data_IF_649079062836
#
_entry.id   IF_649079062836
#
_cell.length_a   1.000
_cell.length_b   1.000
_cell.length_c   1.000
_cell.angle_alpha   90.00
_cell.angle_beta   90.00
_cell.angle_gamma   90.00
#
_symmetry.space_group_name_H-M   'P 1'
#
loop_
_entity.id
_entity.type
_entity.pdbx_description
1 polymer ?
#
# COMPACT_ATOMS: atom_id res chain seq x y z
N UNK A 1 -29.51 9.94 5.66
CA UNK A 1 -29.11 9.55 7.48
C UNK A 1 -27.99 10.76 7.78
N UNK A 2 -27.94 12.15 7.84
CA UNK A 2 -27.25 13.03 8.21
C UNK A 2 -26.50 12.31 9.58
N UNK A 3 -25.63 11.85 9.23
CA UNK A 3 -24.82 11.31 10.77
C UNK A 3 -23.88 12.73 11.17
N UNK A 4 -24.33 12.78 12.81
CA UNK A 4 -23.97 14.17 13.55
C UNK A 4 -22.51 13.90 13.10
N UNK A 5 -21.78 14.67 12.65
CA UNK A 5 -20.69 15.03 12.29
C UNK A 5 -19.77 15.87 13.70
N UNK A 6 -20.85 16.28 14.75
CA UNK A 6 -20.84 17.25 15.77
C UNK A 6 -19.98 17.16 16.89
N UNK A 7 -19.96 15.37 17.39
CA UNK A 7 -19.19 14.83 18.72
C UNK A 7 -18.15 14.05 18.36
N UNK A 8 -17.32 14.40 19.09
CA UNK A 8 -16.04 13.67 19.63
C UNK A 8 -15.28 13.52 18.28
N UNK A 9 -15.05 14.35 17.86
CA UNK A 9 -13.26 14.37 16.82
C UNK A 9 -12.00 14.94 17.74
N UNK A 10 -11.46 14.44 17.10
CA UNK A 10 -10.12 14.64 17.51
C UNK A 10 -8.80 13.99 16.55
N UNK A 11 -8.11 15.29 16.36
CA UNK A 11 -6.93 15.53 15.43
C UNK A 11 -5.62 14.75 16.49
N UNK A 12 -4.72 14.03 16.26
CA UNK A 12 -3.71 13.63 16.97
C UNK A 12 -2.40 13.49 16.23
N UNK A 13 -1.28 14.92 16.23
CA UNK A 13 0.09 15.42 15.82
C UNK A 13 0.94 14.78 16.20
N UNK A 14 1.78 13.50 15.24
CA UNK A 14 2.68 13.73 16.10
C UNK A 14 3.87 14.91 15.44
N UNK A 15 4.70 15.49 16.63
CA UNK A 15 5.54 16.82 15.54
C UNK A 15 6.79 16.23 16.19
N UNK A 16 7.89 16.45 15.85
CA UNK A 16 8.87 16.64 15.77
C UNK A 16 9.72 18.33 15.67
N UNK A 17 10.16 18.55 14.08
CA UNK A 17 10.55 20.24 14.10
C UNK A 17 9.79 20.82 13.13
N UNK A 18 8.32 20.44 12.76
CA UNK A 18 8.13 20.29 11.36
C UNK A 18 7.27 21.94 11.79
N UNK A 19 6.80 22.71 11.33
CA UNK A 19 5.97 23.94 11.19
C UNK A 19 4.39 23.40 11.27
N UNK A 20 3.85 24.02 12.30
CA UNK A 20 2.60 24.18 12.10
C UNK A 20 1.58 24.84 12.19
N UNK A 21 2.00 26.16 11.60
CA UNK A 21 1.48 27.30 11.06
C UNK A 21 -0.32 26.55 10.20
N UNK A 22 0.03 25.92 9.33
CA UNK A 22 -1.26 25.40 8.38
C UNK A 22 -2.30 24.54 9.31
N UNK A 23 -2.16 24.13 10.59
CA UNK A 23 -3.12 23.66 11.62
C UNK A 23 -3.64 24.96 11.87
N UNK A 24 -3.10 25.89 12.34
CA UNK A 24 -3.99 27.16 12.48
C UNK A 24 -5.16 27.84 11.58
N UNK A 25 -4.87 27.44 10.57
CA UNK A 25 -5.62 27.64 9.39
C UNK A 25 -6.99 26.66 9.42
N UNK A 26 -6.27 25.12 9.38
CA UNK A 26 -7.58 24.23 9.33
C UNK A 26 -8.59 24.63 10.73
N UNK A 27 -7.92 24.75 11.83
CA UNK A 27 -8.71 24.58 13.18
C UNK A 27 -9.94 25.72 12.70
N UNK A 28 -9.40 27.01 12.49
CA UNK A 28 -9.63 27.95 12.53
C UNK A 28 -11.19 28.14 11.26
N UNK A 29 -11.12 27.44 10.65
CA UNK A 29 -12.03 27.31 9.17
C UNK A 29 -12.76 26.00 9.44
N UNK A 30 -12.33 24.78 9.65
CA UNK A 30 -13.28 23.44 10.10
C UNK A 30 -13.97 23.34 11.60
N UNK A 31 -14.95 24.10 11.80
CA UNK A 31 -15.73 23.81 13.13
C UNK A 31 -15.98 22.41 13.61
N UNK A 32 -16.22 21.36 12.88
CA UNK A 32 -16.02 19.95 13.14
C UNK A 32 -15.67 19.33 13.73
N UNK A 33 -13.67 19.96 13.86
CA UNK A 33 -12.86 19.65 14.81
C UNK A 33 -12.79 20.12 15.97
N UNK A 34 -13.35 19.52 17.26
CA UNK A 34 -13.55 20.02 18.46
C UNK A 34 -12.24 19.87 19.56
N UNK A 35 -11.24 18.91 18.93
CA UNK A 35 -9.75 18.89 19.98
C UNK A 35 -8.75 18.56 19.25
N UNK A 36 -7.48 18.81 19.28
CA UNK A 36 -6.19 18.58 18.69
C UNK A 36 -5.20 18.23 19.66
N UNK A 37 -4.69 17.14 19.28
CA UNK A 37 -3.37 16.42 20.77
C UNK A 37 -2.40 16.68 19.62
N UNK A 38 -1.47 17.63 19.88
CA UNK A 38 -0.29 17.55 19.91
C UNK A 38 0.75 17.31 20.47
N UNK A 39 1.80 15.93 20.22
CA UNK A 39 2.56 15.01 20.98
C UNK A 39 3.97 16.06 20.27
N UNK A 40 4.38 17.03 20.87
CA UNK A 40 6.00 18.07 20.89
C UNK A 40 7.03 17.32 21.32
N UNK A 41 7.52 16.38 20.60
CA UNK A 41 9.35 15.60 20.13
C UNK A 41 10.17 16.64 20.18
N UNK A 42 9.96 17.60 19.90
CA UNK A 42 10.78 18.76 19.46
C UNK A 42 11.32 20.32 19.78
N UNK A 43 11.86 21.15 19.28
CA UNK A 43 11.93 22.44 20.27
C UNK A 43 10.35 23.02 20.63
N UNK A 44 9.91 24.20 21.62
CA UNK A 44 8.89 24.65 20.90
C UNK A 44 8.69 26.13 20.53
N UNK A 45 9.47 25.75 19.48
CA UNK A 45 9.23 26.78 18.63
C UNK A 45 7.94 26.56 17.89
N UNK A 46 6.55 26.60 18.44
CA UNK A 46 5.37 26.40 17.84
C UNK A 46 4.16 27.58 18.63
N UNK A 47 3.74 27.99 17.37
CA UNK A 47 2.91 29.46 17.77
C UNK A 47 0.85 28.96 17.24
N UNK A 48 0.43 29.35 17.86
CA UNK A 48 -1.14 29.13 17.86
C UNK A 48 -1.80 30.24 17.59
N UNK A 49 -2.64 30.65 17.13
CA UNK A 49 -4.01 32.19 17.24
C UNK A 49 -4.45 31.11 18.46
N UNK A 50 -4.70 32.48 18.99
CA UNK A 50 -5.62 32.03 20.55
C UNK A 50 -7.20 31.45 20.41
N UNK A 51 -7.93 30.98 19.04
CA UNK A 51 -8.76 30.94 18.92
C UNK A 51 -8.24 28.88 18.23
N UNK A 52 -7.46 28.45 18.01
CA UNK A 52 -6.67 27.40 17.82
C UNK A 52 -6.53 26.92 19.34
N UNK A 53 -5.58 27.59 20.02
CA UNK A 53 -5.19 27.44 21.27
C UNK A 53 -6.77 26.91 22.28
N UNK A 54 -7.71 26.94 22.20
CA UNK A 54 -9.03 26.44 22.93
C UNK A 54 -9.61 25.10 22.25
N UNK A 55 -8.79 24.75 21.69
CA UNK A 55 -8.75 23.28 20.96
C UNK A 55 -7.85 22.59 21.43
N UNK A 56 -6.65 23.40 21.38
CA UNK A 56 -4.87 22.22 21.12
C UNK A 56 -4.87 22.35 22.94
N UNK A 57 -4.77 20.53 22.85
CA UNK A 57 -3.67 20.38 24.18
C UNK A 57 -2.30 19.94 23.77
N UNK A 58 -0.95 20.39 23.82
CA UNK A 58 0.32 20.28 23.42
C UNK A 58 0.99 19.33 24.85
N UNK A 59 1.48 17.93 24.52
CA UNK A 59 1.64 16.68 25.04
C UNK A 59 3.43 17.22 24.63
N UNK A 60 4.36 17.56 25.65
CA UNK A 60 5.86 17.63 25.52
C UNK A 60 6.05 16.20 25.76
N UNK A 61 6.91 15.57 25.13
CA UNK A 61 7.68 13.93 25.02
C UNK A 61 8.99 14.30 24.75
N UNK A 62 9.44 13.13 24.89
CA UNK A 62 11.22 12.66 24.57
C UNK A 62 10.87 12.41 22.90
N UNK A 63 11.78 12.31 22.30
CA UNK A 63 12.14 11.86 20.83
C UNK A 63 12.20 10.71 20.82
N UNK A 64 11.06 9.74 21.01
CA UNK A 64 11.31 8.72 20.68
C UNK A 64 10.18 7.62 20.33
N UNK A 65 10.22 6.63 19.50
CA UNK A 65 9.52 5.84 19.05
C UNK A 65 9.02 6.35 17.58
N UNK A 66 9.29 7.59 17.08
CA UNK A 66 8.80 7.74 15.88
C UNK A 66 7.66 8.00 15.92
N UNK A 67 6.59 8.38 14.88
CA UNK A 67 5.18 8.47 14.74
C UNK A 67 4.61 7.40 15.19
N UNK A 68 4.71 6.74 15.67
CA UNK A 68 4.14 5.03 15.72
C UNK A 68 4.04 4.99 17.54
N UNK A 69 5.30 5.49 18.24
CA UNK A 69 5.17 5.73 19.66
C UNK A 69 4.32 6.77 19.94
N UNK A 70 4.18 7.94 19.06
CA UNK A 70 3.47 8.82 19.91
C UNK A 70 1.76 8.27 19.11
N UNK A 71 1.50 7.32 18.73
CA UNK A 71 0.25 7.02 18.18
C UNK A 71 -0.21 5.75 19.47
N UNK A 72 0.83 5.04 19.49
CA UNK A 72 0.59 4.00 20.70
C UNK A 72 0.58 4.92 22.12
N UNK A 73 1.46 5.85 22.30
CA UNK A 73 1.15 6.45 23.32
C UNK A 73 -0.49 7.07 23.78
N UNK A 74 -0.42 8.22 22.81
CA UNK A 74 -2.08 8.38 22.70
C UNK A 74 -2.97 7.37 23.20
N UNK A 75 -3.12 6.42 22.27
CA UNK A 75 -3.89 4.95 22.47
C UNK A 75 -3.84 4.28 23.66
N UNK A 76 -2.73 4.02 24.21
CA UNK A 76 -2.82 3.41 26.07
C UNK A 76 -3.22 4.55 26.82
N UNK A 77 -2.82 6.23 26.98
CA UNK A 77 -3.50 6.91 27.70
C UNK A 77 -4.70 6.88 28.01
N UNK A 78 -5.33 7.01 26.33
CA UNK A 78 -6.94 7.35 26.40
C UNK A 78 -7.78 6.46 26.20
N UNK A 79 -6.80 5.32 26.28
CA UNK A 79 -7.68 3.91 26.05
C UNK A 79 -9.29 3.87 26.53
N UNK A 80 -9.56 4.05 27.81
CA UNK A 80 -11.15 4.06 28.67
C UNK A 80 -11.93 5.33 28.19
N UNK A 81 -11.67 5.88 27.28
CA UNK A 81 -11.84 7.41 26.78
C UNK A 81 -11.55 8.01 25.86
N UNK A 82 -11.18 6.98 24.72
CA UNK A 82 -10.87 6.92 23.26
C UNK A 82 -12.25 7.76 22.78
N UNK A 83 -11.71 8.97 21.74
CA UNK A 83 -13.00 9.26 21.01
C UNK A 83 -13.90 9.06 19.97
N UNK A 84 -14.45 8.80 19.54
CA UNK A 84 -15.66 8.01 18.56
C UNK A 84 -14.66 8.19 17.25
N UNK A 85 -13.91 9.27 16.85
CA UNK A 85 -13.52 9.95 15.79
C UNK A 85 -11.95 10.26 15.87
N UNK A 86 -10.96 10.23 15.17
CA UNK A 86 -9.64 10.04 15.51
C UNK A 86 -9.10 10.21 14.28
N UNK A 87 -8.09 11.41 14.36
CA UNK A 87 -7.59 11.43 12.65
C UNK A 87 -5.38 11.36 13.99
N UNK A 88 -4.96 10.92 12.74
CA UNK A 88 -3.54 10.30 13.23
C UNK A 88 -2.78 10.93 12.48
N UNK A 89 -2.16 11.86 12.15
CA UNK A 89 -1.27 13.03 11.43
C UNK A 89 0.23 13.30 11.94
N UNK A 90 1.14 12.97 10.40
CA UNK A 90 2.48 13.75 10.92
C UNK A 90 2.22 15.01 11.29
N UNK A 91 3.30 15.59 11.63
CA UNK A 91 3.63 17.48 11.73
C UNK A 91 3.20 18.11 10.11
N UNK A 92 3.93 17.38 9.68
CA UNK A 92 4.02 17.92 8.23
C UNK A 92 3.38 16.54 6.82
N UNK A 93 1.88 16.88 6.67
CA UNK A 93 1.94 15.53 6.06
C UNK A 93 1.65 15.83 4.38
N UNK A 94 2.32 16.83 4.39
CA UNK A 94 1.98 17.25 2.96
C UNK A 94 2.90 16.32 1.67
N UNK A 95 4.05 16.15 1.84
CA UNK A 95 4.63 15.21 1.09
C UNK A 95 3.66 13.54 0.65
N UNK A 96 2.96 13.26 1.65
CA UNK A 96 2.51 12.19 1.98
C UNK A 96 0.77 12.34 1.55
N UNK A 97 0.75 13.70 1.61
CA UNK A 97 -1.31 13.72 1.44
C UNK A 97 -1.11 14.96 1.11
N UNK A 98 -0.85 15.58 -0.38
CA UNK A 98 -0.56 16.41 -0.76
C UNK A 98 -1.87 17.54 -0.87
N UNK A 99 -3.17 17.11 -0.83
CA UNK A 99 -4.58 17.21 -0.68
C UNK A 99 -5.16 17.51 0.84
N UNK A 100 -4.66 16.96 1.84
CA UNK A 100 -4.53 17.27 3.03
C UNK A 100 -5.26 17.69 3.63
N UNK A 101 -5.58 19.05 3.62
CA UNK A 101 -6.38 20.35 3.75
C UNK A 101 -7.78 19.98 3.34
N UNK A 102 -7.86 19.64 1.45
CA UNK A 102 -8.75 19.59 1.43
C UNK A 102 -9.93 18.26 1.79
N UNK A 103 -9.15 17.14 2.27
CA UNK A 103 -9.50 15.63 2.84
C UNK A 103 -9.70 16.60 3.99
N UNK A 104 -9.72 17.28 4.86
CA UNK A 104 -10.13 17.81 6.51
C UNK A 104 -11.37 18.74 5.61
N UNK A 105 -11.60 19.08 4.70
CA UNK A 105 -13.11 20.45 4.60
C UNK A 105 -14.14 19.09 5.06
N UNK A 106 -15.06 19.57 5.77
CA UNK A 106 -16.77 19.01 6.32
C UNK A 106 -16.85 18.45 4.93
N UNK A 107 -17.28 19.64 3.90
CA UNK A 107 -17.81 18.72 2.68
C UNK A 107 -17.40 17.59 1.73
N UNK A 108 -15.69 17.49 2.50
CA UNK A 108 -15.11 16.24 2.33
C UNK A 108 -15.21 14.98 3.11
N UNK A 109 -14.74 15.27 4.31
CA UNK A 109 -14.85 14.25 5.49
C UNK A 109 -16.65 13.75 5.44
N UNK A 110 -17.46 14.04 5.72
CA UNK A 110 -18.49 13.39 5.22
C UNK A 110 -18.56 11.57 4.37
N UNK A 111 -17.24 11.90 3.85
CA UNK A 111 -17.73 11.13 2.84
C UNK A 111 -16.87 9.63 2.99
N UNK A 112 -15.96 9.68 3.87
CA UNK A 112 -15.03 9.06 5.12
C UNK A 112 -15.16 8.85 6.19
N UNK A 113 -16.06 9.33 7.09
CA UNK A 113 -16.16 9.25 8.42
C UNK A 113 -17.05 8.34 8.57
N UNK A 114 -17.64 7.75 8.11
CA UNK A 114 -18.98 6.59 8.06
C UNK A 114 -17.65 4.86 8.07
N UNK A 115 -16.64 4.98 7.70
CA UNK A 115 -16.11 3.82 7.80
C UNK A 115 -15.32 4.22 8.72
N UNK A 116 -14.81 2.58 9.20
CA UNK A 116 -13.96 2.26 10.34
C UNK A 116 -13.01 2.91 10.35
N UNK A 117 -12.26 2.90 9.11
CA UNK A 117 -10.64 3.53 8.54
C UNK A 117 -10.77 4.07 7.51
N UNK A 118 -9.74 5.17 6.88
CA UNK A 118 -9.59 5.70 6.17
C UNK A 118 -8.49 6.18 5.75
N UNK A 119 -7.31 5.66 4.71
CA UNK A 119 -5.92 6.02 4.67
C UNK A 119 -6.57 7.86 4.06
N UNK A 120 -5.23 8.50 4.45
CA UNK A 120 -5.57 9.55 3.87
C UNK A 120 -4.21 10.14 3.07
N UNK A 121 -3.38 9.07 2.99
CA UNK A 121 -1.92 9.40 1.49
C UNK A 121 -2.26 9.35 0.52
N UNK A 122 -1.54 9.51 0.12
CA UNK A 122 -1.36 9.50 -0.72
C UNK A 122 0.38 8.69 -1.58
N UNK A 123 0.35 8.94 -2.97
CA UNK A 123 1.55 7.70 -3.72
C UNK A 123 3.48 7.68 -2.73
N UNK A 124 3.87 6.96 -3.18
CA UNK A 124 5.22 6.52 -2.34
C UNK A 124 5.96 7.54 -3.05
N UNK A 125 5.79 8.11 -4.39
CA UNK A 125 6.57 9.66 -4.77
C UNK A 125 5.92 9.87 -5.88
N UNK A 126 6.51 10.85 -6.99
CA UNK A 126 5.65 10.95 -7.82
C UNK A 126 5.70 10.09 -9.03
N UNK A 127 6.13 8.83 -8.96
CA UNK A 127 6.32 7.68 -10.09
C UNK A 127 6.08 6.60 -9.75
N UNK A 128 5.83 6.09 -8.39
CA UNK A 128 5.38 5.05 -7.65
C UNK A 128 4.32 4.71 -7.24
N UNK A 129 2.93 4.47 -7.24
CA UNK A 129 3.14 3.65 -8.10
C UNK A 129 2.71 4.27 -9.83
N UNK A 130 2.74 3.93 -10.76
CA UNK A 130 2.98 4.09 -12.11
C UNK A 130 1.36 4.35 -12.43
N UNK A 131 0.95 5.06 -13.16
CA UNK A 131 -0.49 5.20 -14.09
C UNK A 131 -1.66 5.36 -12.73
N UNK A 132 -0.99 6.16 -11.82
CA UNK A 132 -2.48 6.25 -10.63
C UNK A 132 -3.40 7.21 -11.22
N UNK A 133 -3.17 7.75 -11.79
CA UNK A 133 -4.06 9.22 -12.21
C UNK A 133 -5.44 8.90 -12.79
N UNK A 134 -5.14 7.19 -13.47
CA UNK A 134 -6.03 7.21 -14.18
C UNK A 134 -7.31 6.49 -13.33
N UNK A 135 -6.46 5.88 -11.91
CA UNK A 135 -7.40 5.19 -11.36
C UNK A 135 -8.34 5.76 -10.20
N UNK A 136 -9.94 5.91 -10.58
CA UNK A 136 -10.37 7.06 -10.02
C UNK A 136 -10.75 6.47 -8.40
N UNK A 137 -10.63 5.03 -8.10
CA UNK A 137 -10.96 4.29 -6.47
C UNK A 137 -10.03 5.51 -5.50
N UNK A 138 -9.15 5.81 -6.00
CA UNK A 138 -8.14 6.81 -5.18
C UNK A 138 -8.55 7.83 -5.13
N UNK A 139 -9.43 8.40 -5.30
CA UNK A 139 -9.99 9.99 -4.91
C UNK A 139 -11.33 9.62 -3.99
N UNK A 140 -11.03 10.96 -3.20
CA UNK A 140 -12.63 11.04 -2.34
C UNK A 140 -12.69 12.42 -2.71
N UNK A 141 -14.12 13.00 -3.23
CA UNK A 141 -14.14 14.25 -3.44
C UNK A 141 -13.12 14.58 -4.58
N UNK A 142 -13.06 13.76 -5.61
CA UNK A 142 -11.57 14.77 -6.63
C UNK A 142 -10.28 15.24 -5.71
N UNK A 143 -10.11 14.38 -4.67
CA UNK A 143 -8.75 14.70 -3.43
C UNK A 143 -8.41 13.62 -3.70
N UNK A 144 -6.73 13.42 -4.21
CA UNK A 144 -6.17 12.06 -3.93
C UNK A 144 -5.95 11.27 -2.76
N UNK A 145 -6.18 9.97 -2.79
CA UNK A 145 -5.77 8.91 -1.26
C UNK A 145 -5.27 7.57 -2.02
N UNK A 146 -4.66 6.87 -1.94
CA UNK A 146 -4.42 5.54 -2.01
C UNK A 146 -4.57 4.85 -0.94
N UNK A 147 -5.46 3.29 -1.28
CA UNK A 147 -5.61 2.54 -0.30
C UNK A 147 -5.16 1.54 -1.29
N UNK A 148 -3.82 1.12 -0.25
CA UNK A 148 -3.32 -0.05 -0.99
C UNK A 148 -3.23 -1.87 -0.42
N UNK A 149 -3.05 -2.20 -0.71
CA UNK A 149 -2.92 -3.76 0.00
C UNK A 149 -1.41 -4.52 -0.62
N UNK A 150 -0.59 -5.05 0.73
CA UNK A 150 0.43 -5.81 0.42
C UNK A 150 0.58 -7.06 1.02
N UNK A 151 1.36 -7.86 0.46
CA UNK A 151 1.65 -9.07 0.56
C UNK A 151 2.35 -9.47 2.01
N UNK A 152 1.38 -10.39 3.21
CA UNK A 152 1.33 -10.10 4.68
C UNK A 152 3.17 -10.98 5.22
N UNK A 153 3.86 -11.36 4.51
CA UNK A 153 5.08 -11.95 4.28
C UNK A 153 6.08 -11.06 3.85
N UNK A 154 5.84 -10.60 2.50
CA UNK A 154 7.21 -9.51 2.00
C UNK A 154 6.59 -8.09 2.05
N UNK A 155 5.86 -7.90 2.65
CA UNK A 155 4.90 -6.59 2.72
C UNK A 155 5.29 -5.63 1.46
N UNK A 156 5.10 -5.95 0.03
CA UNK A 156 5.31 -5.84 -1.08
C UNK A 156 4.00 -5.28 -1.15
N UNK A 157 3.75 -4.36 -2.28
CA UNK A 157 1.79 -3.80 -2.72
C UNK A 157 1.68 -5.42 -3.56
N UNK A 158 0.83 -5.32 -3.66
CA UNK A 158 0.01 -6.34 -4.75
C UNK A 158 -1.36 -5.53 -5.31
N UNK A 159 -1.96 -6.46 -6.28
CA UNK A 159 -3.15 -5.51 -6.75
C UNK A 159 -2.54 -4.68 -7.93
N UNK A 160 -3.37 -3.33 -8.45
CA UNK A 160 -3.29 -3.03 -9.47
C UNK A 160 -1.93 -1.79 -9.60
N UNK A 161 -1.73 -1.37 -8.52
CA UNK A 161 -0.89 -0.78 -8.94
C UNK A 161 0.79 -1.71 -7.89
N UNK A 162 0.78 -2.86 -8.08
CA UNK A 162 2.11 -3.35 -7.32
C UNK A 162 3.16 -2.61 -7.63
N UNK A 163 4.19 -2.70 -6.74
CA UNK A 163 5.26 -1.85 -6.97
C UNK A 163 6.44 -2.74 -5.88
N UNK A 164 7.82 -2.77 -6.55
CA UNK A 164 8.81 -3.19 -5.35
C UNK A 164 9.38 -2.48 -4.43
N UNK A 165 9.57 -2.18 -3.32
CA UNK A 165 9.65 -1.21 -2.80
C UNK A 165 11.21 -1.87 -1.83
N UNK A 166 12.15 -1.80 -2.03
CA UNK A 166 13.65 -2.19 -2.20
C UNK A 166 13.87 -1.82 -0.69
N UNK A 167 13.81 -0.65 -0.67
CA UNK A 167 14.29 -0.17 0.88
C UNK A 167 13.42 -0.82 1.81
N UNK A 168 12.32 -1.32 1.78
CA UNK A 168 11.68 -1.81 3.20
C UNK A 168 11.57 -3.12 2.80
N UNK A 169 12.01 -3.93 1.40
CA UNK A 169 12.69 -5.12 1.75
C UNK A 169 13.61 -5.37 2.12
N UNK A 170 14.61 -4.49 2.63
CA UNK A 170 16.02 -4.72 3.37
C UNK A 170 15.32 -4.50 4.56
N UNK A 171 14.32 -4.04 5.16
CA UNK A 171 14.35 -4.03 6.87
C UNK A 171 13.27 -5.20 7.21
N UNK A 172 12.28 -5.70 5.98
CA UNK A 172 11.51 -6.67 6.30
C UNK A 172 12.74 -8.39 6.46
N UNK A 173 13.24 -8.20 5.57
CA UNK A 173 13.96 -9.44 5.19
C UNK A 173 15.12 -9.16 6.63
N UNK A 174 15.31 -7.94 7.04
CA UNK A 174 16.56 -8.18 8.46
C UNK A 174 15.71 -8.32 9.86
N UNK A 175 14.53 -7.97 9.56
CA UNK A 175 13.52 -8.53 10.52
C UNK A 175 13.24 -10.46 10.89
N UNK A 176 13.43 -10.91 9.64
CA UNK A 176 13.83 -12.45 9.54
C UNK A 176 14.40 -12.97 10.09
N UNK A 177 15.56 -12.55 11.01
CA UNK A 177 16.29 -13.16 11.64
C UNK A 177 15.92 -12.91 13.15
N UNK A 178 15.24 -11.91 13.31
CA UNK A 178 14.47 -11.86 14.93
C UNK A 178 13.22 -12.38 14.50
N UNK A 179 12.19 -12.78 14.11
CA UNK A 179 11.41 -13.63 13.69
C UNK A 179 11.33 -15.46 14.38
N UNK A 180 10.81 -15.76 15.75
CA UNK A 180 10.97 -16.58 16.38
C UNK A 180 10.05 -17.51 15.81
N UNK A 181 10.62 -18.89 15.35
CA UNK A 181 10.22 -20.44 15.31
C UNK A 181 8.69 -20.32 16.39
N UNK A 182 7.10 -20.98 15.99
CA UNK A 182 7.04 -21.11 14.85
C UNK A 182 6.42 -20.10 13.73
N UNK A 183 6.83 -18.58 14.32
CA UNK A 183 6.28 -17.75 13.54
C UNK A 183 6.76 -17.77 11.44
N UNK A 184 6.13 -17.34 10.86
CA UNK A 184 6.68 -18.15 9.09
C UNK A 184 7.42 -16.14 9.38
N UNK A 185 6.76 -15.15 9.17
CA UNK A 185 7.26 -13.59 8.95
C UNK A 185 7.14 -12.83 10.38
N UNK A 186 7.56 -12.17 9.94
CA UNK A 186 7.97 -10.62 11.32
C UNK A 186 6.25 -10.45 11.26
N UNK A 187 5.27 -10.33 10.86
CA UNK A 187 4.00 -9.61 10.99
C UNK A 187 3.49 -10.82 11.46
N UNK A 188 3.44 -11.55 11.70
CA UNK A 188 2.79 -13.10 12.41
C UNK A 188 3.27 -12.86 13.38
N UNK A 189 4.75 -13.15 13.66
CA UNK A 189 5.02 -13.09 15.25
C UNK A 189 4.72 -11.34 16.01
N UNK A 190 4.93 -10.35 15.23
CA UNK A 190 4.40 -9.13 15.93
C UNK A 190 3.02 -9.08 16.42
N UNK A 191 1.91 -10.11 15.30
CA UNK A 191 0.64 -9.97 15.77
C UNK A 191 0.24 -10.71 17.21
N UNK A 192 0.87 -11.98 17.27
CA UNK A 192 0.66 -13.23 17.92
C UNK A 192 1.40 -13.02 19.03
N UNK A 193 2.63 -12.63 19.28
CA UNK A 193 3.11 -12.07 20.38
C UNK A 193 2.79 -10.50 21.35
N UNK A 194 1.95 -9.87 20.76
CA UNK A 194 1.09 -8.49 21.34
C UNK A 194 -0.43 -8.53 21.55
N UNK A 195 -0.84 -10.41 20.83
CA UNK A 195 -1.93 -10.75 21.34
C UNK A 195 -3.35 -9.48 20.02
N UNK A 196 -2.73 -9.58 18.63
CA UNK A 196 -3.24 -9.38 17.51
C UNK A 196 -3.66 -10.56 17.14
N UNK A 197 -4.79 -10.71 15.85
CA UNK A 197 -4.97 -11.90 14.99
C UNK A 197 -3.93 -12.14 14.35
N UNK A 198 -4.03 -13.32 13.94
CA UNK A 198 -2.85 -13.79 12.62
C UNK A 198 -3.05 -13.27 11.28
N UNK A 199 -2.52 -12.55 10.23
CA UNK A 199 -3.49 -12.09 9.16
C UNK A 199 -3.15 -13.20 8.50
N UNK A 200 -4.26 -13.33 7.12
CA UNK A 200 -3.93 -14.23 6.14
C UNK A 200 -3.03 -13.78 5.20
N UNK A 201 -2.88 -13.98 3.42
CA UNK A 201 -1.85 -13.68 3.21
C UNK A 201 -1.73 -12.21 2.38
N UNK A 202 -2.90 -11.51 2.48
CA UNK A 202 -2.78 -10.06 2.24
C UNK A 202 -3.89 -9.12 3.20
N UNK A 203 -3.12 -8.46 3.40
CA UNK A 203 -3.56 -7.43 4.21
C UNK A 203 -3.21 -5.82 3.63
N UNK A 204 -4.82 -4.75 4.08
CA UNK A 204 -4.95 -3.55 3.51
C UNK A 204 -3.49 -2.68 4.27
N UNK A 205 -3.30 -1.66 4.03
CA UNK A 205 -1.82 -0.86 4.08
C UNK A 205 -2.14 0.24 3.82
N UNK A 206 -1.92 1.36 5.20
CA UNK A 206 -2.09 2.82 4.98
C UNK A 206 -0.48 3.82 4.89
N UNK A 207 0.04 4.05 3.76
CA UNK A 207 1.30 4.75 3.46
C UNK A 207 1.35 5.95 4.53
N UNK A 208 2.66 6.17 5.14
CA UNK A 208 3.36 7.34 5.98
C UNK A 208 2.31 7.40 7.66
N UNK A 209 1.22 6.64 7.86
CA UNK A 209 0.46 6.26 8.43
C UNK A 209 -0.01 7.64 8.96
N UNK A 210 -0.90 8.50 7.97
CA UNK A 210 -1.66 9.37 7.94
C UNK A 210 -3.34 8.83 7.73
N UNK A 211 -4.01 9.02 8.82
CA UNK A 211 -5.00 7.87 8.69
C UNK A 211 -6.60 8.49 9.48
N UNK A 212 -7.57 8.29 9.06
CA UNK A 212 -8.64 8.49 10.04
C UNK A 212 -8.81 7.00 11.02
N UNK A 213 -9.34 6.76 12.06
CA UNK A 213 -10.20 5.88 12.57
C UNK A 213 -11.21 5.81 13.14
N UNK A 214 -12.20 5.02 13.30
CA UNK A 214 -13.28 5.02 14.61
C UNK A 214 -12.30 4.31 15.53
N UNK A 215 -12.90 4.95 17.29
CA UNK A 215 -12.36 4.96 18.71
C UNK A 215 -13.08 3.04 18.68
N UNK A 216 -13.82 2.69 18.49
CA UNK A 216 -14.49 1.30 18.74
C UNK A 216 -13.11 0.62 17.45
N UNK A 217 -12.81 0.73 16.40
CA UNK A 217 -11.80 -0.11 15.97
C UNK A 217 -10.63 -0.32 16.52
N UNK A 218 -10.14 1.26 17.12
CA UNK A 218 -8.93 0.54 18.35
C UNK A 218 -9.08 -0.42 19.48
N UNK A 219 -10.69 -0.03 20.00
CA UNK A 219 -11.19 -0.62 21.21
C UNK A 219 -11.15 -2.62 20.70
N UNK A 220 -11.42 -2.54 19.15
CA UNK A 220 -11.33 -4.29 18.99
C UNK A 220 -9.74 -5.07 19.32
N UNK A 221 -8.60 -4.29 20.35
CA UNK A 221 -7.74 -5.23 20.87
C UNK A 221 -7.94 -4.60 21.78
N UNK A 222 -7.02 -5.22 22.95
CA UNK A 222 -6.94 -4.78 24.17
C UNK A 222 -6.12 -3.85 24.84
N UNK A 223 -6.03 -2.84 25.83
CA UNK A 223 -4.70 -2.13 25.89
C UNK A 223 -3.40 -2.76 26.21
N UNK A 224 -3.53 -3.33 26.73
CA UNK A 224 -2.38 -4.68 26.99
C UNK A 224 -1.26 -5.15 25.64
N UNK A 225 -2.62 -5.37 24.85
CA UNK A 225 -1.95 -5.48 23.40
C UNK A 225 -0.93 -4.29 22.78
N UNK A 226 -1.58 -3.33 22.98
CA UNK A 226 -1.39 -1.45 22.30
C UNK A 226 0.53 -1.62 23.37
N UNK A 227 0.00 -2.01 24.68
CA UNK A 227 1.48 -1.57 25.57
C UNK A 227 2.26 -2.81 25.32
N UNK A 228 2.29 -4.21 24.71
CA UNK A 228 3.30 -4.99 24.46
C UNK A 228 3.65 -4.12 23.14
N UNK A 229 3.00 -4.10 22.17
CA UNK A 229 3.17 -3.83 21.05
C UNK A 229 4.22 -2.32 21.57
N UNK A 230 4.10 -1.45 22.31
CA UNK A 230 5.01 -0.41 22.38
C UNK A 230 6.22 -0.93 23.09
N UNK A 231 6.30 -1.65 23.80
CA UNK A 231 7.35 -2.50 24.24
C UNK A 231 8.36 -3.45 23.04
N UNK A 232 7.56 -3.58 22.13
CA UNK A 232 8.06 -4.50 21.10
C UNK A 232 8.48 -3.36 20.11
N UNK A 233 8.23 -2.28 19.79
CA UNK A 233 8.37 -1.45 18.83
C UNK A 233 9.99 -0.87 19.74
N UNK A 234 9.93 -0.99 21.00
CA UNK A 234 11.28 0.19 21.67
C UNK A 234 12.06 -0.71 22.32
N UNK A 235 11.88 -2.32 21.55
CA UNK A 235 13.28 -3.37 22.01
C UNK A 235 14.39 -3.31 21.67
N UNK A 236 14.51 -2.38 20.47
CA UNK A 236 15.62 -2.12 19.83
C UNK A 236 16.40 -0.94 19.87
N UNK A 237 16.22 -0.04 20.33
CA UNK A 237 16.80 1.32 20.24
C UNK A 237 15.23 1.97 20.21
N UNK A 238 15.76 3.69 20.74
CA UNK A 238 14.73 4.09 21.08
C UNK A 238 13.50 4.60 19.84
N UNK A 239 14.43 4.86 18.70
CA UNK A 239 13.76 5.14 17.76
C UNK A 239 12.57 3.92 16.89
N UNK A 240 12.87 2.71 17.41
CA UNK A 240 12.08 1.15 17.03
C UNK A 240 13.14 0.57 15.94
N UNK A 241 13.95 1.42 15.63
CA UNK A 241 15.15 0.41 14.53
C UNK A 241 13.54 0.02 12.83
N UNK A 242 13.65 -1.29 12.65
CA UNK A 242 12.92 -1.92 11.26
C UNK A 242 11.86 -1.85 11.60
N UNK A 243 11.55 -1.99 13.27
CA UNK A 243 10.07 -2.55 13.69
C UNK A 243 9.00 -1.47 13.72
N UNK A 244 10.14 0.16 13.59
CA UNK A 244 9.17 0.97 14.02
C UNK A 244 8.88 1.41 12.35
N UNK A 245 9.68 1.08 10.96
CA UNK A 245 9.36 1.28 9.42
C UNK A 245 8.40 0.18 8.97
N UNK A 246 8.26 -0.83 9.70
CA UNK A 246 7.08 -2.30 9.82
C UNK A 246 5.54 -1.45 10.19
N UNK A 247 6.01 -1.06 11.51
CA UNK A 247 4.72 -0.47 12.14
C UNK A 247 3.59 0.40 11.51
N UNK A 248 4.57 1.58 10.73
CA UNK A 248 3.95 2.17 9.95
C UNK A 248 3.16 1.92 8.86
N UNK A 249 3.48 0.80 8.35
CA UNK A 249 2.46 0.02 7.15
C UNK A 249 1.17 -1.23 7.92
N UNK A 250 1.54 -1.41 8.82
CA UNK A 250 0.22 -2.23 9.63
C UNK A 250 -0.46 -1.77 10.53
N UNK A 251 -0.98 -0.54 10.36
CA UNK A 251 -1.61 0.11 11.13
C UNK A 251 -3.17 -0.07 10.87
N UNK A 252 -3.32 -0.10 9.65
CA UNK A 252 -5.22 -0.32 9.08
C UNK A 252 -5.13 -1.68 9.57
N UNK A 253 -4.42 -3.34 9.20
CA UNK A 253 -4.32 -4.14 9.74
C UNK A 253 -4.81 -4.41 11.04
N UNK A 254 -4.30 -3.67 12.10
CA UNK A 254 -3.98 -4.03 13.21
C UNK A 254 -5.10 -3.26 13.80
N UNK A 255 -6.10 -2.32 13.17
CA UNK A 255 -6.87 -1.52 13.98
C UNK A 255 -8.37 -1.83 13.11
N UNK A 256 -8.02 -2.44 11.92
CA UNK A 256 -9.34 -3.16 11.67
C UNK A 256 -9.37 -4.52 11.38
N UNK A 257 -8.15 -5.54 11.56
CA UNK A 257 -8.04 -6.87 11.10
C UNK A 257 -8.72 -7.57 9.95
N UNK A 258 -8.80 -6.78 8.60
CA UNK A 258 -9.02 -6.97 7.71
C UNK A 258 -7.81 -7.85 6.80
N UNK A 259 -7.99 -8.87 6.03
CA UNK A 259 -6.98 -9.29 6.01
C UNK A 259 -8.01 -10.64 4.57
N UNK A 260 -6.96 -11.08 3.50
CA UNK A 260 -7.64 -11.59 2.29
C UNK A 260 -6.68 -13.10 1.97
N UNK A 261 -7.21 -13.76 1.14
CA UNK A 261 -6.39 -15.16 0.96
C UNK A 261 -5.80 -14.95 0.10
N UNK A 262 -6.23 -14.39 -0.44
CA UNK A 262 -5.36 -14.43 -2.22
C UNK A 262 -6.39 -13.02 -3.08
N UNK A 263 -5.63 -12.57 -4.05
CA UNK A 263 -5.91 -11.68 -5.23
C UNK A 263 -7.42 -11.80 -5.25
N UNK A 264 -8.19 -12.75 -5.09
CA UNK A 264 -9.54 -13.39 -5.85
C UNK A 264 -10.73 -12.46 -4.91
N UNK A 265 -10.37 -12.83 -3.48
CA UNK A 265 -10.93 -12.67 -2.21
C UNK A 265 -11.08 -11.34 -1.90
N UNK A 266 -10.05 -10.47 -2.57
CA UNK A 266 -9.64 -8.93 -2.30
C UNK A 266 -10.56 -8.20 -3.17
N UNK A 267 -10.63 -9.10 -4.47
CA UNK A 267 -11.24 -8.47 -5.36
C UNK A 267 -12.70 -8.21 -5.26
N UNK A 268 -13.14 -9.38 -4.82
CA UNK A 268 -14.76 -9.58 -4.67
C UNK A 268 -15.16 -8.78 -3.56
N UNK A 269 -14.18 -8.61 -2.33
CA UNK A 269 -14.27 -7.85 -1.16
C UNK A 269 -14.21 -6.21 -2.02
N UNK A 270 -13.85 -5.85 -2.64
CA UNK A 270 -13.93 -4.39 -3.69
C UNK A 270 -14.93 -4.24 -5.16
N UNK A 271 -16.15 -5.26 -4.42
CA UNK A 271 -17.26 -5.22 -5.29
C UNK A 271 -16.66 -6.01 -7.24
N UNK A 272 -15.58 -6.49 -7.27
CA UNK A 272 -15.49 -6.71 -8.46
C UNK A 272 -15.57 -8.07 -8.80
N UNK A 273 -16.53 -8.00 -9.77
CA UNK A 273 -17.31 -9.09 -10.22
C UNK A 273 -17.01 -10.47 -11.42
N UNK A 274 -15.98 -9.37 -11.98
CA UNK A 274 -15.50 -9.79 -13.35
C UNK A 274 -14.45 -11.11 -13.64
N UNK A 275 -14.27 -11.67 -14.16
CA UNK A 275 -12.78 -12.88 -14.41
C UNK A 275 -11.62 -11.33 -14.95
N UNK A 276 -10.25 -12.15 -14.22
CA UNK A 276 -9.22 -11.53 -14.23
C UNK A 276 -8.98 -11.31 -15.90
N UNK A 277 -9.57 -12.11 -16.73
CA UNK A 277 -9.67 -11.75 -18.36
C UNK A 277 -10.60 -11.09 -19.09
N UNK A 278 -10.58 -9.90 -19.96
CA UNK A 278 -11.26 -9.30 -20.59
C UNK A 278 -11.07 -9.17 -22.01
N UNK A 279 -12.08 -8.95 -22.86
CA UNK A 279 -11.61 -8.78 -24.32
C UNK A 279 -12.04 -7.64 -25.13
N UNK A 280 -11.36 -7.30 -26.06
CA UNK A 280 -11.47 -6.06 -26.78
C UNK A 280 -12.13 -6.69 -28.53
N UNK A 281 -13.08 -6.48 -28.71
CA UNK A 281 -13.86 -6.26 -29.95
C UNK A 281 -13.19 -5.53 -30.74
N UNK A 282 -12.68 -5.26 -31.81
CA UNK A 282 -12.99 -4.45 -33.15
C UNK A 282 -13.49 -4.99 -34.38
N UNK A 283 -14.94 -4.48 -34.79
CA UNK A 283 -15.59 -4.85 -35.66
C UNK A 283 -14.99 -4.53 -37.30
N UNK A 284 -14.13 -3.23 -37.12
CA UNK A 284 -13.96 -2.92 -38.57
C UNK A 284 -12.80 -3.50 -39.11
N UNK A 285 -11.73 -4.33 -38.07
CA UNK A 285 -10.37 -4.85 -38.22
C UNK A 285 -11.01 -6.30 -37.78
N UNK A 286 -12.25 -6.59 -37.15
CA UNK A 286 -12.68 -8.50 -37.22
C UNK A 286 -11.24 -8.88 -36.58
N UNK A 287 -11.11 -8.21 -35.54
CA UNK A 287 -9.93 -9.31 -34.46
C UNK A 287 -11.01 -8.82 -33.05
N UNK A 288 -10.30 -9.57 -32.07
CA UNK A 288 -10.12 -10.30 -30.49
C UNK A 288 -9.42 -9.90 -30.34
N UNK A 289 -8.86 -8.71 -29.16
CA UNK A 289 -7.58 -8.83 -28.03
C UNK A 289 -7.84 -9.04 -26.95
N UNK A 290 -7.29 -10.04 -26.29
CA UNK A 290 -7.57 -11.09 -25.02
C UNK A 290 -6.74 -10.08 -23.81
N UNK A 291 -6.74 -9.13 -22.92
CA UNK A 291 -6.14 -9.06 -22.18
C UNK A 291 -6.58 -9.34 -20.69
N UNK A 292 -5.50 -9.50 -19.41
CA UNK A 292 -5.09 -9.56 -18.37
C UNK A 292 -5.46 -8.13 -17.30
N UNK A 293 -5.79 -8.56 -16.30
CA UNK A 293 -6.09 -7.60 -15.54
C UNK A 293 -7.04 -6.62 -15.47
N UNK A 294 -8.32 -7.40 -15.55
CA UNK A 294 -9.45 -6.69 -16.06
C UNK A 294 -9.83 -5.96 -15.84
N UNK A 295 -9.65 -6.09 -14.41
CA UNK A 295 -9.72 -5.01 -13.31
C UNK A 295 -9.25 -3.32 -13.44
N UNK A 296 -8.48 -3.40 -14.16
CA UNK A 296 -7.83 -2.03 -14.81
C UNK A 296 -8.18 -1.31 -15.52
N UNK A 297 -9.57 -2.29 -16.17
CA UNK A 297 -9.98 -2.12 -17.83
C UNK A 297 -11.27 -2.01 -18.15
N UNK A 298 -11.78 -1.27 -16.61
CA UNK A 298 -13.39 -1.10 -16.78
C UNK A 298 -13.70 0.74 -16.68
N UNK A 299 -14.25 0.91 -17.50
CA UNK A 299 -14.47 2.68 -17.62
C UNK A 299 -15.18 3.06 -16.12
N UNK A 300 -15.42 2.59 -15.24
CA UNK A 300 -15.57 2.86 -13.87
C UNK A 300 -14.37 3.26 -13.26
N UNK A 301 -13.37 2.66 -13.71
CA UNK A 301 -12.03 1.80 -12.69
C UNK A 301 -10.85 3.62 -13.94
N UNK A 302 -11.34 3.34 -14.79
CA UNK A 302 -10.54 4.20 -16.11
C UNK A 302 -10.72 4.60 -17.05
N UNK A 303 -10.24 6.13 -17.48
CA UNK A 303 -10.58 6.74 -18.48
C UNK A 303 -10.41 5.62 -19.65
N UNK A 304 -11.49 5.90 -20.87
CA UNK A 304 -11.58 5.08 -21.76
C UNK A 304 -11.64 6.42 -22.82
N UNK A 305 -11.34 5.93 -24.29
CA UNK A 305 -11.79 6.59 -25.69
C UNK A 305 -12.62 5.77 -26.06
N UNK A 306 -13.96 6.56 -26.89
CA UNK A 306 -15.02 6.67 -27.58
C UNK A 306 -14.50 6.20 -28.54
N UNK A 307 -14.31 4.97 -29.57
CA UNK A 307 -14.35 4.75 -30.95
C UNK A 307 -16.00 4.03 -31.50
N UNK A 308 -16.21 4.11 -32.55
CA UNK A 308 -17.56 3.35 -32.84
C UNK A 308 -17.06 1.87 -33.38
N UNK A 309 -15.98 1.62 -33.67
CA UNK A 309 -15.78 0.13 -34.20
C UNK A 309 -15.28 -1.09 -33.09
N UNK A 310 -15.51 -0.20 -31.59
CA UNK A 310 -14.26 -0.73 -30.45
C UNK A 310 -15.29 -1.13 -29.55
N UNK A 311 -15.42 -2.76 -29.10
CA UNK A 311 -16.22 -3.12 -28.10
C UNK A 311 -15.36 -3.78 -27.00
N UNK A 312 -15.53 -3.31 -25.64
CA UNK A 312 -14.60 -4.05 -24.62
C UNK A 312 -15.69 -5.28 -23.64
N UNK A 313 -15.41 -6.32 -23.94
CA UNK A 313 -16.41 -7.80 -23.16
C UNK A 313 -15.49 -7.86 -21.92
N UNK A 314 -16.43 -8.09 -20.67
CA UNK A 314 -15.65 -8.81 -19.46
C UNK A 314 -17.11 -9.95 -18.87
N UNK A 315 -16.56 -10.80 -18.53
CA UNK A 315 -16.89 -12.23 -18.03
C UNK A 315 -17.23 -12.30 -16.47
N UNK A 316 -18.50 -11.79 -15.88
CA UNK A 316 -19.06 -11.81 -14.55
C UNK A 316 -18.75 -13.45 -14.06
N UNK A 317 -18.52 -13.73 -12.96
CA UNK A 317 -18.06 -14.65 -12.91
C UNK A 317 -19.02 -15.42 -11.81
N UNK A 318 -20.01 -14.86 -11.41
CA UNK A 318 -20.59 -14.82 -10.55
C UNK A 318 -22.08 -15.28 -10.63
N UNK A 319 -22.42 -14.54 -12.09
CA UNK A 319 -24.02 -14.69 -13.21
C UNK A 319 -23.42 -15.47 -14.32
N UNK A 320 -22.56 -16.06 -14.16
CA UNK A 320 -22.10 -16.67 -15.78
C UNK A 320 -22.56 -16.03 -16.82
N UNK A 321 -22.16 -14.44 -17.02
CA UNK A 321 -22.27 -13.73 -18.25
C UNK A 321 -21.68 -12.84 -18.55
N UNK A 322 -21.63 -12.55 -20.22
CA UNK A 322 -20.69 -11.21 -20.20
C UNK A 322 -21.48 -9.76 -20.53
N UNK A 323 -20.89 -8.91 -19.89
CA UNK A 323 -21.14 -7.73 -20.03
C UNK A 323 -20.06 -6.66 -21.20
N UNK A 324 -20.92 -5.90 -21.70
CA UNK A 324 -20.18 -5.42 -23.11
C UNK A 324 -20.42 -4.36 -22.51
N UNK A 325 -19.11 -3.39 -22.65
CA UNK A 325 -19.36 -1.71 -23.39
C UNK A 325 -18.78 -1.60 -24.80
N UNK A 326 -19.91 -0.83 -25.13
CA UNK A 326 -19.48 -0.36 -27.03
C UNK A 326 -18.90 1.03 -26.42
N UNK A 327 -18.27 1.12 -28.12
CA UNK A 327 -18.12 2.13 -28.67
C UNK A 327 -16.73 2.24 -27.49
N UNK A 328 -15.91 1.63 -26.30
CA UNK A 328 -15.18 1.53 -25.27
C UNK A 328 -13.66 1.20 -25.99
N UNK A 329 -12.53 1.66 -25.65
CA UNK A 329 -11.50 1.06 -26.15
C UNK A 329 -10.83 1.81 -24.94
N UNK A 330 -9.16 0.68 -24.63
CA UNK A 330 -8.21 1.52 -23.95
C UNK A 330 -6.80 1.44 -24.46
N UNK A 331 -5.68 2.01 -24.43
CA UNK A 331 -4.71 1.70 -24.94
C UNK A 331 -3.89 0.93 -23.96
N UNK A 332 -3.98 -0.43 -24.21
CA UNK A 332 -2.77 -1.91 -23.47
C UNK A 332 -2.23 -2.42 -25.15
N UNK A 333 -1.33 -3.14 -24.35
CA UNK A 333 -1.02 -4.68 -24.68
C UNK A 333 -1.59 -5.79 -24.62
N UNK A 334 -2.38 -6.12 -25.38
CA UNK A 334 -2.79 -7.40 -25.66
C UNK A 334 -1.83 -8.55 -24.94
N UNK A 335 -2.48 -9.69 -24.52
CA UNK A 335 -1.85 -10.77 -24.14
C UNK A 335 -1.65 -11.69 -25.50
N UNK A 336 -3.15 -11.67 -26.01
CA UNK A 336 -3.14 -12.49 -27.49
C UNK A 336 -4.00 -11.92 -28.21
N UNK A 337 -4.10 -12.02 -29.47
CA UNK A 337 -4.78 -11.66 -30.24
C UNK A 337 -5.49 -12.57 -31.54
N UNK A 338 -6.63 -12.75 -31.69
CA UNK A 338 -7.18 -13.77 -33.00
C UNK A 338 -8.59 -12.83 -34.04
N UNK A 339 -8.70 -13.81 -34.54
CA UNK A 339 -9.21 -13.25 -35.66
C UNK A 339 -10.80 -13.67 -34.82
N UNK A 340 -11.46 -12.65 -35.11
CA UNK A 340 -13.25 -12.52 -34.67
C UNK A 340 -13.96 -12.01 -35.63
N UNK A 341 -15.25 -12.34 -36.26
CA UNK A 341 -16.02 -12.26 -37.24
C UNK A 341 -17.01 -11.13 -36.89
N UNK A 342 -17.42 -11.66 -35.52
CA UNK A 342 -18.32 -10.70 -34.80
C UNK A 342 -18.46 -11.10 -32.99
N UNK A 343 -19.27 -10.31 -32.47
CA UNK A 343 -19.17 -10.24 -31.26
C UNK A 343 -19.39 -11.58 -30.23
N UNK A 344 -19.86 -12.57 -31.09
CA UNK A 344 -20.26 -13.73 -30.00
C UNK A 344 -18.83 -14.49 -30.17
N UNK A 345 -18.45 -14.54 -31.51
CA UNK A 345 -16.96 -15.31 -31.60
C UNK A 345 -15.90 -14.85 -30.57
N UNK A 346 -16.17 -13.51 -30.90
CA UNK A 346 -15.39 -12.81 -29.47
C UNK A 346 -15.54 -13.11 -28.16
N UNK A 347 -16.68 -13.17 -27.72
CA UNK A 347 -16.93 -13.84 -26.32
C UNK A 347 -16.80 -15.49 -26.01
N UNK A 348 -16.98 -15.99 -27.22
CA UNK A 348 -16.48 -17.81 -26.84
C UNK A 348 -15.01 -17.55 -27.18
N UNK A 349 -14.06 -16.45 -27.82
CA UNK A 349 -12.92 -16.52 -27.48
C UNK A 349 -12.49 -16.44 -26.36
N UNK A 350 -13.21 -15.21 -25.83
CA UNK A 350 -12.68 -15.10 -24.23
C UNK A 350 -13.07 -16.02 -23.60
N UNK A 351 -14.35 -16.57 -23.14
CA UNK A 351 -14.66 -17.86 -22.27
C UNK A 351 -13.55 -19.16 -22.62
N UNK A 352 -13.30 -19.35 -23.72
CA UNK A 352 -12.15 -20.44 -24.11
C UNK A 352 -11.22 -19.82 -23.25
N UNK A 353 -10.72 -18.92 -23.40
CA UNK A 353 -9.04 -18.63 -22.42
C UNK A 353 -9.42 -18.73 -20.71
N UNK A 354 -10.54 -17.93 -20.05
CA UNK A 354 -10.99 -18.44 -18.83
C UNK A 354 -10.71 -19.87 -18.69
N UNK A 355 -11.66 -21.07 -19.12
CA UNK A 355 -11.67 -21.98 -19.12
C UNK A 355 -10.30 -22.58 -19.20
N UNK A 356 -9.99 -22.37 -20.05
CA UNK A 356 -7.77 -23.15 -20.47
C UNK A 356 -7.11 -22.39 -19.18
N UNK A 357 -7.70 -21.47 -18.45
CA UNK A 357 -6.91 -20.69 -18.16
C UNK A 357 -6.74 -21.20 -16.33
N UNK A 358 -8.42 -21.56 -16.26
CA UNK A 358 -8.45 -22.21 -14.87
C UNK A 358 -8.60 -23.34 -15.00
N UNK A 359 -8.19 -24.64 -16.08
CA UNK A 359 -8.16 -25.80 -15.83
C UNK A 359 -6.40 -25.90 -15.46
N UNK A 360 -5.16 -24.86 -16.10
CA UNK A 360 -4.28 -24.62 -15.83
C UNK A 360 -3.71 -24.56 -14.14
N UNK A 361 -4.67 -23.66 -13.79
CA UNK A 361 -4.66 -23.39 -12.23
C UNK A 361 -4.72 -24.33 -11.49
N UNK A 362 -5.63 -25.16 -12.50
CA UNK A 362 -6.13 -26.77 -11.35
C UNK A 362 -5.60 -27.84 -11.64
N UNK A 363 -4.65 -27.72 -12.97
CA UNK A 363 -3.70 -28.55 -12.69
C UNK A 363 -2.57 -28.16 -11.94
N UNK A 364 -1.95 -26.86 -12.12
CA UNK A 364 -0.98 -26.37 -10.72
C UNK A 364 -1.14 -26.83 -9.46
N UNK A 365 -2.57 -26.69 -9.30
CA UNK A 365 -2.76 -26.70 -8.03
C UNK A 365 -2.87 -28.21 -7.86
N UNK A 366 -3.01 -29.14 -8.27
CA UNK A 366 -2.96 -30.67 -8.78
C UNK A 366 -1.40 -31.22 -8.59
N UNK A 367 -0.58 -30.81 -9.38
CA UNK A 367 0.82 -30.89 -9.23
C UNK A 367 1.72 -30.33 -7.82
N UNK A 368 0.78 -28.98 -7.25
CA UNK A 368 1.32 -28.47 -5.83
C UNK A 368 1.18 -28.96 -5.02
N UNK A 369 0.30 -29.82 -4.91
CA UNK A 369 -0.73 -31.15 -4.26
C UNK A 369 0.41 -32.39 -4.11
N UNK A 370 0.64 -32.93 -4.98
CA UNK A 370 1.52 -33.72 -5.62
C UNK A 370 2.91 -33.38 -5.07
N UNK A 371 3.35 -32.43 -5.08
CA UNK A 371 4.85 -31.58 -4.61
C UNK A 371 5.19 -31.72 -3.45
N UNK A 372 3.97 -31.22 -2.49
CA UNK A 372 3.89 -31.57 -0.99
C UNK A 372 3.80 -32.92 -0.85
N UNK A 373 3.88 -33.96 -1.31
CA UNK A 373 4.08 -35.39 -1.36
C UNK A 373 5.49 -36.23 -2.24
N UNK A 374 6.55 -35.43 -2.30
CA UNK A 374 7.44 -36.39 -2.86
C UNK A 374 7.64 -36.78 -3.73
N UNK A 375 7.06 -36.49 -5.14
CA UNK A 375 7.60 -37.58 -6.35
C UNK A 375 8.01 -36.63 -7.76
N UNK A 376 8.75 -36.73 -8.25
CA UNK A 376 9.69 -36.20 -9.06
C UNK A 376 9.38 -36.52 -10.47
N UNK A 377 10.08 -35.52 -11.70
CA UNK A 377 9.94 -34.96 -12.34
C UNK A 377 9.55 -34.79 -14.11
N UNK A 378 9.51 -34.00 -14.99
CA UNK A 378 9.87 -33.46 -16.56
C UNK A 378 8.27 -33.75 -17.28
N UNK A 379 7.78 -32.46 -16.77
CA UNK A 379 6.73 -32.33 -18.16
C UNK A 379 6.65 -30.46 -18.20
N UNK A 380 7.52 -29.94 -18.67
CA UNK A 380 7.34 -28.19 -18.88
C UNK A 380 8.33 -27.69 -19.47
N UNK A 381 8.20 -28.12 -20.95
CA UNK A 381 9.14 -27.40 -21.85
C UNK A 381 8.14 -26.92 -22.93
N UNK A 382 7.94 -25.54 -23.13
CA UNK A 382 7.43 -24.40 -23.67
C UNK A 382 6.83 -23.57 -23.30
N UNK A 383 7.48 -22.83 -22.49
CA UNK A 383 7.43 -20.99 -22.23
C UNK A 383 8.42 -20.75 -21.27
N UNK A 384 9.71 -20.89 -22.18
CA UNK A 384 10.55 -20.05 -22.61
C UNK A 384 10.53 -18.76 -23.57
N UNK A 385 10.09 -17.91 -23.66
CA UNK A 385 10.03 -16.80 -24.83
C UNK A 385 9.19 -15.62 -24.03
N UNK A 386 9.47 -15.09 -23.07
CA UNK A 386 9.69 -13.16 -23.02
C UNK A 386 10.74 -12.79 -22.07
N UNK A 387 11.68 -12.60 -23.33
CA UNK A 387 13.05 -11.40 -22.95
C UNK A 387 13.62 -12.21 -21.38
N UNK A 388 14.66 -12.54 -21.73
CA UNK A 388 15.99 -12.74 -21.48
C UNK A 388 17.30 -12.24 -22.39
N UNK A 389 17.88 -10.91 -22.77
CA UNK A 389 18.63 -10.54 -23.18
C UNK A 389 19.83 -10.83 -22.51
N UNK A 390 20.62 -12.41 -23.52
CA UNK A 390 21.14 -12.73 -23.55
C UNK A 390 22.95 -12.01 -24.79
N UNK A 391 23.68 -11.26 -24.06
CA UNK A 391 24.80 -10.70 -24.70
C UNK A 391 25.76 -11.76 -24.88
N UNK A 392 26.30 -12.40 -25.77
CA UNK A 392 27.29 -13.48 -26.46
C UNK A 392 28.36 -13.82 -25.80
N UNK A 393 28.90 -15.28 -25.54
CA UNK A 393 29.75 -15.43 -24.98
C UNK A 393 30.98 -15.38 -25.65
N UNK A 394 31.83 -14.58 -25.30
CA UNK A 394 33.58 -15.40 -25.54
C UNK A 394 34.90 -14.08 -25.43
N UNK A 395 35.42 -14.31 -24.09
CA UNK A 395 36.93 -14.44 -24.09
C UNK A 395 37.56 -14.47 -22.49
N UNK A 396 38.50 -15.39 -22.75
CA UNK A 396 39.54 -15.34 -21.96
C UNK A 396 39.96 -14.83 -20.40
N UNK A 397 40.06 -15.98 -19.58
CA UNK A 397 40.58 -15.48 -18.61
C UNK A 397 41.74 -15.39 -18.22
N UNK A 398 42.26 -14.22 -17.87
CA UNK A 398 44.09 -14.18 -17.73
C UNK A 398 44.22 -13.16 -16.21
N UNK A 399 44.59 -14.04 -15.52
CA UNK A 399 44.93 -13.75 -14.17
C UNK A 399 45.96 -12.53 -14.27
N UNK A 400 45.94 -11.28 -13.46
CA UNK A 400 46.95 -10.36 -12.92
C UNK A 400 46.90 -10.20 -11.29
N UNK A 401 48.10 -9.83 -11.07
CA UNK A 401 48.02 -9.99 -9.88
C UNK A 401 48.41 -8.56 -9.38
N UNK A 402 48.75 -8.40 -8.06
CA UNK A 402 48.59 -7.73 -6.54
C UNK A 402 50.00 -6.47 -6.70
N UNK A 403 50.13 -5.19 -6.76
CA UNK A 403 50.82 -4.23 -6.55
C UNK A 403 50.26 -2.68 -5.51
N UNK A 404 51.10 -2.34 -4.59
CA UNK A 404 50.58 -2.12 -3.44
C UNK A 404 51.71 -0.19 -4.26
N UNK A 405 50.48 0.83 -3.61
CA UNK A 405 51.39 1.92 -2.36
C UNK A 405 50.68 3.75 -2.67
N UNK A 406 50.62 4.11 -1.68
CA UNK A 406 50.68 5.41 -1.27
C UNK A 406 50.26 6.44 -1.32
N UNK A 407 49.80 7.24 -0.41
CA UNK A 407 49.96 8.73 -0.68
C UNK A 407 48.81 9.87 -0.24
N UNK A 408 48.32 9.92 1.43
CA UNK A 408 47.97 11.32 1.61
C UNK A 408 47.29 12.24 0.73
N UNK A 409 46.33 13.00 1.66
CA UNK A 409 46.26 13.98 2.38
C UNK A 409 44.38 14.17 2.69
N UNK A 410 44.20 14.88 3.75
CA UNK A 410 43.11 15.40 4.98
C UNK A 410 42.57 16.79 3.69
N UNK A 411 40.94 16.95 3.59
CA UNK A 411 40.67 18.43 4.36
C UNK A 411 39.01 18.03 4.60
N UNK A 412 38.67 18.56 5.27
CA UNK A 412 37.45 19.24 6.07
C UNK A 412 36.07 19.77 5.07
N UNK A 413 35.10 19.24 5.28
CA UNK A 413 34.18 20.35 5.14
C UNK A 413 32.86 19.72 3.49
N UNK A 414 31.68 19.83 4.29
CA UNK A 414 30.18 19.84 3.95
C UNK A 414 29.88 18.79 3.08
N UNK A 415 29.03 18.04 3.86
CA UNK A 415 27.81 17.13 3.43
C UNK A 415 26.50 18.14 2.84
N UNK A 416 26.42 18.07 2.05
CA UNK A 416 25.09 18.48 0.60
C UNK A 416 25.40 16.92 -0.33
N UNK A 417 24.13 16.58 0.40
CA UNK A 417 23.31 15.34 -0.46
C UNK A 417 22.65 16.09 -1.59
N UNK A 418 22.79 15.90 -2.84
CA UNK A 418 22.23 15.97 -3.50
C UNK A 418 22.24 14.36 -4.53
N UNK A 419 21.10 13.72 -4.53
CA UNK A 419 21.11 12.30 -4.89
C UNK A 419 21.08 12.17 -6.37
N UNK A 420 21.93 12.03 -7.41
CA UNK A 420 21.60 11.65 -8.73
C UNK A 420 22.99 10.13 -9.18
N UNK A 421 22.40 9.08 -9.63
CA UNK A 421 22.63 8.17 -10.38
C UNK A 421 24.17 7.43 -10.08
N UNK A 422 23.90 6.29 -9.82
CA UNK A 422 24.27 5.05 -10.05
C UNK A 422 24.73 4.01 -8.86
N UNK A 423 24.52 2.75 -8.63
CA UNK A 423 25.10 1.37 -8.68
C UNK A 423 25.72 1.52 -7.17
N UNK A 424 25.13 0.87 -6.51
CA UNK A 424 25.59 0.34 -5.09
C UNK A 424 25.78 -1.18 -5.14
N UNK A 425 27.32 -1.44 -4.97
CA UNK A 425 27.71 -2.63 -4.28
C UNK A 425 28.67 -2.84 -3.46
N UNK A 426 28.65 -2.43 -2.33
CA UNK A 426 29.00 -3.49 -1.15
C UNK A 426 30.37 -3.67 -1.54
N UNK A 427 31.30 -3.22 -0.32
CA UNK A 427 31.88 -3.81 1.33
C UNK A 427 32.77 -2.94 1.45
N UNK A 428 32.38 -2.71 3.22
CA UNK A 428 33.35 -2.97 3.67
C UNK A 428 33.16 -2.70 5.08
N UNK A 429 32.69 -3.91 6.19
CA UNK A 429 33.06 -3.83 7.57
C UNK A 429 34.20 -4.65 7.90
N UNK A 430 35.10 -4.10 8.29
CA UNK A 430 36.44 -4.77 8.94
C UNK A 430 36.22 -4.28 10.22
N UNK A 431 35.31 -4.77 11.55
CA UNK A 431 35.94 -5.24 12.82
C UNK A 431 36.58 -6.78 13.04
#
# INVERSE_FOLDING_TARGET
MEGNLIENNTIVVARFKEDLEWLNKLIESELWIERVVIFNKGPENISFSKKALKKIDIIRKENIGREGGTYLDYIIENYEVLPDKIWFIQGDPFDHSPDFVNLMKYDVVRYYVDKEFQTLTWRYNDVIPPNIDSDHRFYIQNNRIIQYYIDSNTQQTVETHEFHDFAHDEKVNALKYKTPIPYGNYLHYMCGSNGFPQPSNIIPYCWSAIFYVRGNSIRRNSKKSYEKLLKMLLSTNDQGGNEGFVLERLWQYILTHETYSDLVSLKRSLGWKYHDLCAFWNSSLMYVAIYDKSYQKHPSRRKSEERYDSTMIYYDEEEQNFEIMKTVYYESTPISMFPSLNIESAKNVLKFQIDFHSKKLDIMRGVENLVSNNLIPTLFWTFQNKRKVRISENVNVHKYEKEENDNVKSYDDKIELALDKRGAEIMTSKK
#
